data_IF_245769094097
#
_entry.id   IF_245769094097
#
_cell.length_a   1.000
_cell.length_b   1.000
_cell.length_c   1.000
_cell.angle_alpha   90.00
_cell.angle_beta   90.00
_cell.angle_gamma   90.00
#
_symmetry.space_group_name_H-M   'P 1'
#
loop_
_entity.id
_entity.type
_entity.pdbx_description
1 polymer ?
#
# COMPACT_ATOMS: atom_id res chain seq x y z
N UNK A 1 7.77 4.56 42.95
CA UNK A 1 8.23 3.56 42.05
C UNK A 1 7.15 2.58 41.96
N UNK A 2 6.25 2.91 40.54
CA UNK A 2 5.19 1.73 40.55
C UNK A 2 5.57 1.09 39.37
N UNK A 3 5.61 -0.49 40.07
CA UNK A 3 6.47 -1.74 39.26
C UNK A 3 5.06 -2.66 38.53
N UNK A 4 5.23 -2.05 36.73
CA UNK A 4 4.29 -2.50 36.14
C UNK A 4 4.04 -4.04 35.75
N UNK A 5 2.66 -4.37 35.99
CA UNK A 5 1.75 -5.40 36.09
C UNK A 5 2.01 -6.47 34.83
N UNK A 6 3.21 -7.02 34.69
CA UNK A 6 2.92 -8.05 33.27
C UNK A 6 1.79 -8.40 33.10
N UNK A 7 1.31 -8.90 31.31
CA UNK A 7 0.16 -9.12 31.20
C UNK A 7 0.91 -10.87 30.23
N UNK A 8 0.40 -11.92 30.66
CA UNK A 8 1.12 -13.05 30.44
C UNK A 8 0.59 -13.58 28.76
N UNK A 9 1.45 -13.45 28.05
CA UNK A 9 1.33 -13.21 25.99
C UNK A 9 1.46 -12.51 26.01
N UNK A 10 1.65 -10.69 26.43
CA UNK A 10 2.46 -9.54 26.00
C UNK A 10 3.55 -9.31 26.35
N UNK A 11 4.71 -9.03 25.11
CA UNK A 11 6.02 -8.73 25.84
C UNK A 11 5.67 -7.82 26.37
N UNK A 12 6.56 -7.19 27.31
CA UNK A 12 6.76 -5.96 28.38
C UNK A 12 7.33 -4.46 27.20
N UNK A 13 6.87 -3.55 27.73
CA UNK A 13 7.52 -2.86 26.93
C UNK A 13 8.51 -2.44 27.95
N UNK A 14 9.90 -2.71 27.78
CA UNK A 14 10.75 -1.94 28.12
C UNK A 14 11.28 -1.24 27.62
N UNK A 15 11.43 -0.14 28.92
CA UNK A 15 11.72 1.48 28.54
C UNK A 15 13.53 1.37 29.28
N UNK A 16 14.39 1.38 27.96
CA UNK A 16 16.06 1.91 28.02
C UNK A 16 16.37 2.30 26.99
N UNK A 17 17.53 3.29 26.82
CA UNK A 17 18.09 4.27 25.71
C UNK A 17 19.26 3.11 25.05
N UNK A 18 18.79 3.18 23.36
CA UNK A 18 19.69 2.48 22.80
C UNK A 18 18.77 1.62 21.75
N UNK A 19 19.18 2.19 20.32
CA UNK A 19 17.86 1.60 19.34
C UNK A 19 17.37 0.60 19.51
N UNK A 20 16.67 0.02 19.89
CA UNK A 20 15.61 -1.29 19.39
C UNK A 20 14.93 -1.04 18.67
N UNK A 21 15.93 -1.99 17.58
CA UNK A 21 15.45 -2.05 16.34
C UNK A 21 14.87 -4.24 16.46
N UNK A 22 13.93 -4.43 16.78
CA UNK A 22 12.64 -5.18 16.60
C UNK A 22 12.48 -5.60 15.26
N UNK A 23 12.95 -5.81 13.95
CA UNK A 23 12.28 -6.18 12.79
C UNK A 23 11.26 -7.03 12.23
N UNK A 24 11.41 -7.96 13.67
CA UNK A 24 9.99 -8.59 13.56
C UNK A 24 8.99 -8.57 14.43
N UNK A 25 9.18 -7.17 15.68
CA UNK A 25 8.09 -7.12 16.11
C UNK A 25 7.09 -6.05 15.37
N UNK A 26 6.13 -5.49 16.15
CA UNK A 26 5.04 -4.59 15.82
C UNK A 26 5.94 -3.01 15.16
N UNK A 27 5.52 -2.41 14.78
CA UNK A 27 5.71 -1.25 14.32
C UNK A 27 5.70 -0.29 15.77
N UNK A 28 6.64 0.58 15.71
CA UNK A 28 6.36 1.91 16.21
C UNK A 28 5.09 2.65 16.04
N UNK A 29 4.66 3.73 16.29
CA UNK A 29 3.86 4.36 16.00
C UNK A 29 4.13 5.65 14.86
N UNK A 30 5.36 5.99 14.70
CA UNK A 30 5.75 7.07 13.36
C UNK A 30 6.26 6.39 12.65
N UNK A 31 6.82 5.19 12.81
CA UNK A 31 7.01 4.10 11.48
C UNK A 31 5.57 3.66 11.07
N UNK A 32 4.97 3.31 11.82
CA UNK A 32 3.61 2.59 11.48
C UNK A 32 2.84 4.06 10.79
N UNK A 33 2.71 5.08 11.10
CA UNK A 33 2.30 6.33 10.35
C UNK A 33 2.81 6.39 9.03
N UNK A 34 4.52 6.50 9.30
CA UNK A 34 4.54 6.68 7.62
C UNK A 34 4.33 6.10 6.79
N UNK A 35 4.27 4.54 7.53
CA UNK A 35 4.56 3.68 6.50
C UNK A 35 2.64 3.97 5.83
N UNK A 36 1.95 4.10 6.46
CA UNK A 36 0.16 4.04 6.23
C UNK A 36 0.45 5.42 5.39
N UNK A 37 1.32 5.94 5.78
CA UNK A 37 0.93 7.67 4.90
C UNK A 37 1.47 7.19 3.51
N UNK A 38 2.74 6.94 3.38
CA UNK A 38 3.57 6.67 1.81
C UNK A 38 2.47 5.85 0.85
N UNK A 39 1.77 4.72 1.87
CA UNK A 39 1.17 3.82 1.19
C UNK A 39 -0.58 4.16 0.83
N UNK A 40 -0.91 5.29 1.83
CA UNK A 40 -2.15 6.53 1.30
C UNK A 40 -1.83 7.35 -0.29
N UNK A 41 -0.47 7.73 -0.16
CA UNK A 41 -0.04 8.52 -1.14
C UNK A 41 -0.07 7.86 -2.18
N UNK A 42 0.92 6.72 -2.68
CA UNK A 42 1.20 5.86 -3.36
C UNK A 42 -0.22 5.36 -3.92
N UNK A 43 -1.83 5.20 -3.28
CA UNK A 43 -2.71 4.66 -3.38
C UNK A 43 -3.33 6.16 -4.77
N UNK A 44 -3.40 7.35 -3.91
CA UNK A 44 -4.01 8.03 -4.51
C UNK A 44 -3.37 8.40 -5.82
N UNK A 45 -1.90 8.40 -6.26
CA UNK A 45 -1.71 8.46 -7.16
C UNK A 45 -1.66 7.84 -8.14
N UNK A 46 -2.08 6.37 -7.92
CA UNK A 46 -2.29 5.30 -8.97
C UNK A 46 -4.07 5.37 -9.13
N UNK A 47 -4.89 5.95 -8.07
CA UNK A 47 -5.74 5.98 -8.53
C UNK A 47 -6.23 7.00 -9.85
N UNK A 48 -5.28 8.31 -9.75
CA UNK A 48 -4.81 9.05 -11.04
C UNK A 48 -4.65 8.57 -11.87
N UNK A 49 -3.69 7.77 -11.86
CA UNK A 49 -2.74 6.90 -13.05
C UNK A 49 -3.50 5.80 -14.03
N UNK A 50 -4.15 5.36 -13.01
CA UNK A 50 -5.37 4.39 -13.90
C UNK A 50 -6.69 4.40 -14.29
N UNK A 51 -7.27 5.52 -13.57
CA UNK A 51 -8.22 6.50 -13.90
C UNK A 51 -7.73 7.70 -15.19
N UNK A 52 -6.55 7.97 -15.11
CA UNK A 52 -6.13 8.47 -16.67
C UNK A 52 -6.39 7.18 -17.59
N UNK A 53 -5.77 6.44 -17.33
CA UNK A 53 -5.99 5.44 -18.83
C UNK A 53 -7.78 5.04 -19.22
N UNK A 54 -8.25 5.45 -18.64
CA UNK A 54 -9.93 5.02 -18.87
C UNK A 54 -10.35 5.74 -19.91
N UNK A 55 -10.19 6.67 -20.57
CA UNK A 55 -10.50 7.82 -21.55
C UNK A 55 -10.22 7.55 -22.70
N UNK A 56 -9.16 6.50 -23.05
CA UNK A 56 -7.61 5.94 -24.00
C UNK A 56 -8.44 4.44 -24.01
N UNK A 57 -9.51 3.99 -23.53
CA UNK A 57 -9.79 2.74 -23.54
C UNK A 57 -10.32 2.32 -24.74
N UNK A 58 -9.77 1.50 -25.67
CA UNK A 58 -10.47 0.73 -26.93
C UNK A 58 -12.11 0.05 -26.82
N UNK A 59 -12.24 -0.09 -25.42
CA UNK A 59 -13.81 -1.01 -25.52
C UNK A 59 -13.89 -0.21 -24.15
N UNK A 60 -15.52 -0.55 -24.18
CA UNK A 60 -16.56 -0.04 -22.83
C UNK A 60 -16.16 -1.08 -22.11
N UNK A 61 -16.11 -2.05 -21.90
CA UNK A 61 -15.74 -3.19 -20.86
C UNK A 61 -14.32 -2.97 -20.21
N UNK A 62 -12.77 -2.56 -21.32
CA UNK A 62 -12.12 -2.34 -20.50
C UNK A 62 -11.79 -0.77 -19.69
N UNK A 63 -12.90 0.51 -20.35
CA UNK A 63 -13.41 1.65 -19.36
C UNK A 63 -13.59 1.04 -18.18
N UNK A 64 -14.82 -0.07 -17.74
CA UNK A 64 -15.74 -0.29 -16.27
C UNK A 64 -14.34 -1.31 -15.54
N UNK A 65 -13.45 -1.85 -16.39
CA UNK A 65 -12.33 -2.60 -15.77
C UNK A 65 -11.43 -1.64 -14.66
N UNK A 66 -11.39 -0.65 -15.46
CA UNK A 66 -9.99 0.31 -15.38
C UNK A 66 -10.03 1.21 -14.14
N UNK A 67 -11.64 1.99 -14.28
CA UNK A 67 -12.33 2.60 -13.77
C UNK A 67 -12.88 1.79 -11.96
N UNK A 68 -13.53 1.02 -12.23
CA UNK A 68 -13.08 -0.26 -10.81
C UNK A 68 -11.96 -0.45 -10.19
N UNK A 69 -10.45 -0.40 -10.89
CA UNK A 69 -9.40 -0.38 -10.54
C UNK A 69 -8.97 0.98 -9.70
N UNK A 70 -9.60 2.23 -10.21
CA UNK A 70 -8.96 3.30 -10.07
C UNK A 70 -9.61 3.84 -8.88
N UNK A 71 -10.94 3.29 -8.23
CA UNK A 71 -12.08 3.37 -6.82
C UNK A 71 -11.16 2.78 -6.37
N UNK A 72 -10.95 1.33 -6.49
CA UNK A 72 -10.45 0.38 -5.43
C UNK A 72 -9.15 1.29 -5.22
N UNK A 73 -8.12 2.13 -5.50
CA UNK A 73 -7.27 2.72 -5.31
C UNK A 73 -7.72 3.99 -4.42
N UNK A 74 -8.93 4.30 -4.82
CA UNK A 74 -9.37 5.79 -3.61
C UNK A 74 -9.89 5.28 -2.82
N UNK A 75 -10.65 4.59 -2.52
CA UNK A 75 -10.85 3.58 -1.29
C UNK A 75 -10.50 3.07 -0.16
N UNK A 76 -8.74 2.47 -1.04
CA UNK A 76 -7.94 2.44 0.10
C UNK A 76 -7.30 4.00 0.40
N UNK A 77 -6.48 4.57 -0.43
CA UNK A 77 -6.38 5.84 0.14
C UNK A 77 -6.53 6.50 1.36
N UNK A 78 -8.58 6.72 0.95
CA UNK A 78 -8.94 7.43 1.84
C UNK A 78 -8.89 6.80 3.52
N UNK A 79 -8.93 5.20 3.23
CA UNK A 79 -8.82 4.33 4.61
C UNK A 79 -7.60 4.32 5.11
N UNK A 80 -6.52 4.60 5.02
CA UNK A 80 -5.26 4.25 4.96
C UNK A 80 -5.42 6.23 5.76
N UNK A 81 -5.36 7.09 5.52
CA UNK A 81 -5.79 8.64 5.72
C UNK A 81 -6.46 8.42 7.24
N UNK A 82 -7.23 7.69 6.87
CA UNK A 82 -8.32 7.73 8.33
C UNK A 82 -8.16 7.42 9.17
N UNK A 83 -6.70 6.26 9.00
CA UNK A 83 -6.20 5.78 10.04
C UNK A 83 -4.98 6.44 10.35
N UNK A 84 -4.21 7.60 9.92
CA UNK A 84 -3.42 8.16 10.14
C UNK A 84 -3.53 9.19 11.96
N UNK A 85 -2.69 8.90 12.42
CA UNK A 85 -2.72 9.67 13.75
C UNK A 85 -3.42 11.33 13.88
N UNK A 86 -4.25 11.43 14.39
CA UNK A 86 -4.48 12.88 15.08
C UNK A 86 -3.73 13.49 15.82
N UNK A 87 -2.82 14.13 15.56
CA UNK A 87 -2.00 14.65 16.56
C UNK A 87 -1.34 15.70 16.47
N UNK A 88 -1.87 16.93 17.62
CA UNK A 88 -1.48 17.97 17.01
C UNK A 88 -0.39 18.94 16.72
N UNK A 89 0.92 18.32 17.16
CA UNK A 89 2.44 18.33 16.55
C UNK A 89 2.81 17.76 15.22
N UNK A 90 1.83 16.72 14.51
CA UNK A 90 2.24 16.03 13.45
C UNK A 90 0.73 15.96 12.62
N UNK A 91 0.43 17.38 11.67
CA UNK A 91 -0.23 17.36 10.53
C UNK A 91 -0.24 16.26 9.69
N UNK A 92 -1.85 15.09 9.43
CA UNK A 92 -1.69 14.54 8.84
C UNK A 92 -1.04 14.18 6.93
N UNK A 93 -1.01 15.70 6.97
CA UNK A 93 -0.58 15.55 5.51
C UNK A 93 0.90 16.02 5.15
N UNK A 94 1.63 15.39 6.41
CA UNK A 94 3.00 15.76 6.96
C UNK A 94 3.29 14.40 6.52
N UNK A 95 2.41 13.61 6.79
CA UNK A 95 2.74 11.86 6.41
C UNK A 95 2.32 11.26 5.14
N UNK A 96 1.58 12.25 4.47
CA UNK A 96 0.71 11.51 3.11
C UNK A 96 1.64 12.19 2.62
N UNK A 97 2.81 11.86 2.14
CA UNK A 97 4.41 11.95 1.06
C UNK A 97 4.88 10.54 0.45
N UNK A 98 5.24 11.17 -0.70
CA UNK A 98 6.10 10.42 -1.50
C UNK A 98 6.79 8.87 -0.87
N UNK A 99 6.90 7.75 -1.06
CA UNK A 99 7.82 7.06 -0.43
C UNK A 99 9.58 7.53 -0.66
N UNK A 100 9.53 8.10 -1.57
CA UNK A 100 11.09 8.79 -2.39
C UNK A 100 11.03 8.76 -4.29
N UNK A 101 11.82 9.20 -4.55
CA UNK A 101 12.08 9.53 -5.85
C UNK A 101 11.75 8.22 -7.04
N UNK A 102 12.47 7.55 -6.71
CA UNK A 102 12.19 6.34 -7.33
C UNK A 102 10.34 5.75 -7.00
N UNK A 103 9.83 6.09 -6.26
CA UNK A 103 8.80 5.95 -6.37
C UNK A 103 8.40 6.27 -7.43
N UNK A 104 8.35 7.94 -6.83
CA UNK A 104 7.81 8.77 -8.35
C UNK A 104 8.28 8.42 -9.56
N UNK A 105 9.25 8.07 -9.95
CA UNK A 105 9.74 7.54 -11.11
C UNK A 105 9.26 6.37 -11.77
N UNK A 106 8.66 5.98 -10.51
CA UNK A 106 7.77 4.21 -10.88
C UNK A 106 6.63 4.76 -11.70
N UNK A 107 5.98 5.07 -11.20
CA UNK A 107 4.43 5.93 -11.11
C UNK A 107 4.58 6.78 -12.54
N UNK A 108 5.28 7.41 -12.58
CA UNK A 108 5.51 8.31 -13.57
C UNK A 108 5.83 7.34 -14.98
N UNK A 109 6.37 6.53 -15.17
CA UNK A 109 6.87 5.60 -16.32
C UNK A 109 5.75 5.10 -16.30
N UNK A 110 5.17 4.33 -15.14
CA UNK A 110 3.54 3.96 -15.59
C UNK A 110 2.31 4.73 -15.74
N UNK A 111 2.33 5.86 -15.58
CA UNK A 111 1.25 6.46 -16.21
C UNK A 111 2.20 6.99 -17.73
N UNK A 112 3.02 6.71 -18.32
CA UNK A 112 3.37 6.74 -18.99
C UNK A 112 3.84 5.59 -20.39
N UNK A 113 2.99 4.60 -19.77
CA UNK A 113 2.90 3.15 -20.86
C UNK A 113 2.00 3.23 -21.75
N UNK A 114 2.31 2.60 -22.64
CA UNK A 114 1.56 2.40 -23.68
C UNK A 114 0.09 1.22 -23.56
N UNK A 115 -0.78 1.48 -24.29
CA UNK A 115 -2.28 0.98 -23.84
C UNK A 115 -1.88 -0.57 -23.47
N UNK A 116 -1.58 -1.55 -24.76
CA UNK A 116 -1.00 -2.69 -24.92
C UNK A 116 -0.46 -3.48 -23.49
N UNK A 117 0.43 -1.96 -22.18
CA UNK A 117 1.12 -3.12 -21.29
C UNK A 117 0.76 -2.16 -19.90
N UNK A 118 -0.15 -1.56 -20.15
CA UNK A 118 -1.02 -1.02 -18.97
C UNK A 118 -1.41 -2.13 -18.18
N UNK A 119 -2.08 -3.18 -18.40
CA UNK A 119 -2.67 -4.19 -17.97
C UNK A 119 -1.69 -5.41 -17.07
N UNK A 120 -0.75 -5.20 -18.02
CA UNK A 120 0.22 -6.58 -17.80
C UNK A 120 1.26 -5.81 -16.35
N UNK A 121 1.54 -4.54 -16.63
CA UNK A 121 1.85 -3.39 -15.39
C UNK A 121 1.16 -3.54 -14.91
N UNK A 122 0.23 -3.20 -14.73
CA UNK A 122 -1.05 -3.54 -13.67
C UNK A 122 -0.79 -4.75 -12.32
N UNK A 123 -0.95 -5.71 -13.07
CA UNK A 123 -1.03 -6.93 -12.24
C UNK A 123 0.62 -6.97 -11.66
N UNK A 124 1.60 -6.60 -12.06
CA UNK A 124 3.17 -6.70 -11.52
C UNK A 124 3.03 -5.64 -10.19
N UNK A 125 2.25 -4.10 -10.32
CA UNK A 125 1.70 -3.39 -9.48
C UNK A 125 1.26 -3.13 -8.49
N UNK A 126 0.01 -4.27 -8.28
CA UNK A 126 -1.20 -5.03 -7.82
C UNK A 126 -0.63 -6.30 -6.60
N UNK A 127 0.26 -6.95 -7.59
CA UNK A 127 1.00 -7.95 -6.45
C UNK A 127 1.62 -7.57 -5.50
N UNK A 128 2.62 -6.09 -6.15
CA UNK A 128 3.66 -5.72 -5.05
C UNK A 128 2.88 -5.12 -4.10
N UNK A 129 2.26 -4.34 -4.10
CA UNK A 129 1.23 -3.57 -3.12
C UNK A 129 0.43 -4.54 -2.06
N UNK A 130 0.27 -5.80 -2.43
CA UNK A 130 -0.37 -6.74 -2.14
C UNK A 130 0.11 -6.95 -0.72
N UNK A 131 1.92 -7.72 -1.30
CA UNK A 131 2.70 -7.61 -0.38
C UNK A 131 3.04 -6.64 0.71
N UNK A 132 3.41 -5.61 0.10
CA UNK A 132 3.83 -4.06 1.08
C UNK A 132 2.29 -4.29 1.97
N UNK A 133 1.63 -4.46 1.80
CA UNK A 133 0.14 -4.48 2.57
C UNK A 133 0.18 -5.65 3.73
N UNK A 134 0.77 -6.70 2.68
CA UNK A 134 0.72 -8.71 4.20
C UNK A 134 2.03 -7.98 4.89
N UNK A 135 2.87 -7.28 4.73
CA UNK A 135 4.27 -6.59 5.19
C UNK A 135 3.69 -5.96 6.31
N UNK A 136 3.09 -5.00 6.00
CA UNK A 136 2.28 -4.24 7.10
C UNK A 136 1.45 -4.81 8.27
N UNK A 137 0.39 -5.33 7.69
CA UNK A 137 -0.41 -6.46 8.62
C UNK A 137 -0.07 -7.50 8.99
N UNK A 138 1.01 -8.21 8.75
CA UNK A 138 1.90 -9.10 9.52
C UNK A 138 2.38 -8.24 11.40
N UNK A 139 2.62 -6.82 10.77
CA UNK A 139 3.75 -6.31 12.02
C UNK A 139 2.37 -5.49 12.96
N UNK A 140 1.03 -5.56 12.57
CA UNK A 140 -0.28 -4.93 13.16
C UNK A 140 -0.93 -5.99 14.44
N UNK A 141 -1.01 -5.01 15.77
CA UNK A 141 -1.10 -5.65 16.47
C UNK A 141 -2.96 -5.52 17.08
N UNK A 142 -3.53 -6.43 17.59
CA UNK A 142 -5.27 -6.07 17.72
C UNK A 142 -5.44 -5.08 18.68
N UNK A 143 -4.59 -4.58 19.34
CA UNK A 143 -4.94 -3.63 20.44
C UNK A 143 -4.95 -2.23 19.71
N UNK A 144 -3.95 -1.91 19.28
CA UNK A 144 -3.77 -0.50 18.55
C UNK A 144 -4.43 -0.63 17.21
N UNK A 145 -3.91 -2.01 16.34
CA UNK A 145 -4.68 -1.83 15.11
C UNK A 145 -5.79 -2.16 14.83
N UNK A 146 -6.88 -2.38 15.64
CA UNK A 146 -8.45 -2.61 15.38
C UNK A 146 -9.04 -2.54 14.38
N UNK A 147 -9.21 -0.78 13.80
CA UNK A 147 -9.67 -0.35 12.97
C UNK A 147 -9.10 -0.41 11.79
N UNK A 148 -7.58 -0.65 11.63
CA UNK A 148 -7.17 -1.17 10.31
C UNK A 148 -7.45 -2.78 10.04
N UNK A 149 -7.30 -3.96 11.10
CA UNK A 149 -7.46 -5.26 10.81
C UNK A 149 -8.76 -5.27 10.56
N UNK A 150 -10.05 -4.38 10.70
CA UNK A 150 -11.15 -4.65 10.69
C UNK A 150 -11.77 -4.52 9.15
N UNK A 151 -10.74 -3.64 8.59
CA UNK A 151 -11.27 -3.07 7.07
C UNK A 151 -10.42 -3.39 6.03
N UNK A 152 -9.38 -3.16 6.44
CA UNK A 152 -7.47 -3.36 5.29
C UNK A 152 -8.06 -4.65 4.73
N UNK A 153 -8.52 -6.13 5.33
CA UNK A 153 -7.90 -7.69 4.81
C UNK A 153 -8.80 -7.57 3.44
N UNK A 154 -10.00 -6.59 3.86
CA UNK A 154 -11.40 -6.63 2.46
C UNK A 154 -11.19 -6.01 1.24
N UNK A 155 -9.95 -5.42 1.76
CA UNK A 155 -9.78 -4.42 0.31
C UNK A 155 -8.99 -5.02 -0.28
N UNK A 156 -7.93 -5.71 0.59
CA UNK A 156 -6.72 -6.23 -0.02
C UNK A 156 -7.25 -7.72 -1.05
N UNK A 157 -8.48 -8.57 -0.63
CA UNK A 157 -8.59 -9.63 -1.16
C UNK A 157 -9.44 -8.85 -2.52
N UNK A 158 -10.10 -7.37 -2.32
CA UNK A 158 -10.25 -7.36 -3.59
C UNK A 158 -9.51 -6.68 -4.63
N UNK A 159 -8.06 -6.17 -4.05
CA UNK A 159 -7.04 -5.68 -4.81
C UNK A 159 -6.45 -7.19 -5.11
N UNK A 160 -6.46 -8.11 -4.59
CA UNK A 160 -5.57 -9.62 -5.52
C UNK A 160 -6.88 -10.03 -6.27
N UNK A 161 -8.20 -10.12 -6.31
CA UNK A 161 -9.03 -10.53 -7.26
C UNK A 161 -9.23 -9.77 -8.66
N UNK A 162 -8.96 -8.42 -8.43
CA UNK A 162 -8.89 -7.65 -9.44
C UNK A 162 -7.32 -7.71 -10.24
N UNK A 163 -6.20 -8.05 -9.36
CA UNK A 163 -4.87 -8.83 -9.97
C UNK A 163 -5.26 -9.83 -11.04
N UNK A 164 -6.30 -10.82 -10.10
CA UNK A 164 -6.34 -12.39 -11.20
C UNK A 164 -7.04 -11.80 -12.32
N UNK A 165 -8.35 -11.24 -12.04
CA UNK A 165 -9.16 -10.56 -13.74
C UNK A 165 -8.45 -9.90 -14.43
N UNK A 166 -7.27 -9.05 -14.15
CA UNK A 166 -6.17 -9.04 -14.95
C UNK A 166 -5.75 -9.41 -15.79
N UNK A 167 -4.70 -10.67 -15.03
CA UNK A 167 -3.76 -11.75 -15.47
C UNK A 167 -4.97 -12.55 -16.18
N UNK A 168 -6.10 -12.52 -16.37
CA UNK A 168 -7.04 -13.60 -16.95
C UNK A 168 -7.40 -12.84 -18.28
N UNK A 169 -7.30 -11.33 -18.48
CA UNK A 169 -7.76 -10.81 -19.44
C UNK A 169 -6.49 -10.62 -20.04
N UNK A 170 -5.40 -10.59 -20.30
CA UNK A 170 -4.08 -10.42 -20.45
C UNK A 170 -3.57 -12.02 -20.82
N UNK A 171 -3.98 -12.68 -20.48
CA UNK A 171 -3.91 -13.97 -20.84
C UNK A 171 -2.28 -14.81 -19.97
N UNK A 172 -2.03 -16.14 -20.23
CA UNK A 172 -1.28 -16.38 -19.21
C UNK A 172 0.39 -16.03 -20.01
N UNK A 173 0.49 -16.36 -21.33
CA UNK A 173 1.72 -16.14 -21.94
C UNK A 173 2.29 -14.47 -22.09
N UNK A 174 1.14 -13.15 -21.52
CA UNK A 174 1.69 -12.11 -21.42
C UNK A 174 3.03 -12.46 -20.59
N UNK A 175 4.34 -12.02 -20.49
CA UNK A 175 5.24 -11.93 -19.54
C UNK A 175 4.92 -10.58 -18.64
N UNK A 176 5.56 -10.29 -17.37
CA UNK A 176 5.19 -9.41 -16.58
C UNK A 176 5.95 -8.35 -17.41
N UNK A 177 5.79 -7.22 -17.00
CA UNK A 177 6.83 -5.65 -17.40
C UNK A 177 7.80 -5.62 -16.89
N UNK A 178 8.80 -5.72 -17.09
CA UNK A 178 10.17 -5.27 -16.04
C UNK A 178 9.67 -3.93 -15.59
N UNK A 179 9.11 -4.35 -14.29
CA UNK A 179 9.13 -2.65 -13.38
C UNK A 179 9.30 -2.93 -11.90
N UNK A 180 9.63 -4.41 -11.92
CA UNK A 180 9.63 -5.11 -10.65
C UNK A 180 10.55 -4.20 -9.43
N UNK A 181 11.77 -4.92 -10.07
CA UNK A 181 13.05 -4.01 -9.52
C UNK A 181 12.89 -2.79 -9.03
N UNK A 182 12.74 -1.58 -9.70
CA UNK A 182 11.85 -0.57 -9.23
C UNK A 182 10.90 -0.40 -8.02
N UNK A 183 10.20 -1.37 -8.28
CA UNK A 183 8.84 -1.13 -7.01
C UNK A 183 8.95 -1.89 -6.25
N UNK A 184 9.97 -2.83 -5.46
CA UNK A 184 10.09 -3.80 -4.59
C UNK A 184 11.29 -1.96 -3.94
N UNK A 185 12.18 -1.59 -4.63
CA UNK A 185 12.81 -0.75 -4.25
C UNK A 185 12.07 0.88 -3.47
N UNK A 186 10.74 0.70 -4.38
CA UNK A 186 9.84 2.31 -3.74
C UNK A 186 8.43 1.95 -3.05
N UNK A 187 7.88 0.79 -2.93
CA UNK A 187 7.48 0.21 -1.49
C UNK A 187 8.51 0.31 -0.28
N UNK A 188 9.52 0.54 -0.72
CA UNK A 188 10.82 1.70 -0.03
C UNK A 188 10.80 1.02 1.72
N UNK A 189 10.70 -0.48 2.35
CA UNK A 189 10.64 -0.66 3.76
C UNK A 189 11.38 -2.03 4.01
N UNK A 190 12.52 -2.24 2.72
CA UNK A 190 14.03 -2.36 3.53
C UNK A 190 14.26 -2.20 4.49
N UNK A 191 14.56 -3.10 5.49
CA UNK A 191 14.96 -2.88 6.50
C UNK A 191 15.42 -1.93 6.93
#
# INVERSE_FOLDING_TARGET
>A
MVKPVIVEGYPPASTVEGEFRDDSGPFDLLSSAGRLGSLAWTEARLHRIVGGWAPEADSADAVVVLDRFAMGHAARSVLLVDRLPRLRELPRDALVRSPGAAADAVLEQLGALSQGDRLAAWVVVASALADAYDAHLSRCTPVADRPLLARLPAQLDRLRADAVDARTRIGPDRPPVEMLDLLEATCGFTA
#
